data_IF_277837988244
#
_entry.id   IF_277837988244
#
_cell.length_a   1.000
_cell.length_b   1.000
_cell.length_c   1.000
_cell.angle_alpha   90.00
_cell.angle_beta   90.00
_cell.angle_gamma   90.00
#
_symmetry.space_group_name_H-M   'P 1'
#
loop_
_entity.id
_entity.type
_entity.pdbx_description
1 polymer ?
#
# COMPACT_ATOMS: atom_id res chain seq x y z
N UNK A 1 -6.11 -0.65 10.56
CA UNK A 1 -4.83 -0.65 10.07
C UNK A 1 -3.44 -0.91 10.77
N UNK A 2 -2.90 -1.91 9.12
CA UNK A 2 -1.72 -2.65 10.00
C UNK A 2 -0.53 -1.87 10.78
N UNK A 3 -0.30 -2.65 11.67
CA UNK A 3 0.58 -1.94 13.12
C UNK A 3 1.91 -1.47 12.27
N UNK A 4 2.31 -1.88 11.17
CA UNK A 4 3.32 -1.06 10.63
C UNK A 4 3.16 0.42 9.92
N UNK A 5 2.39 0.22 9.12
CA UNK A 5 1.74 1.67 8.99
C UNK A 5 1.20 2.23 9.60
N UNK A 6 1.10 1.88 10.52
CA UNK A 6 0.58 3.21 12.01
C UNK A 6 2.03 3.63 12.65
N UNK A 7 2.71 2.66 12.91
CA UNK A 7 4.33 3.13 13.14
C UNK A 7 5.00 3.99 12.62
N UNK A 8 4.71 4.11 11.14
CA UNK A 8 5.51 5.25 10.00
C UNK A 8 5.05 6.19 10.31
N UNK A 9 3.63 6.01 9.91
CA UNK A 9 2.67 7.12 10.01
C UNK A 9 2.87 8.27 11.19
N UNK A 10 3.17 7.60 12.11
CA UNK A 10 3.52 8.30 13.65
C UNK A 10 4.55 8.75 13.77
N UNK A 11 6.00 8.39 12.99
CA UNK A 11 7.18 8.87 13.20
C UNK A 11 6.80 9.87 12.05
N UNK A 12 6.63 9.80 10.79
CA UNK A 12 6.57 10.86 9.66
C UNK A 12 5.35 12.04 10.59
N UNK A 13 4.62 11.72 11.23
CA UNK A 13 3.97 12.72 11.64
C UNK A 13 4.61 13.56 12.92
N UNK A 14 5.45 12.91 13.58
CA UNK A 14 7.06 13.65 14.56
C UNK A 14 7.76 14.24 14.30
N UNK A 15 8.54 13.47 13.09
CA UNK A 15 10.00 13.46 13.00
C UNK A 15 9.91 14.39 11.88
N UNK A 16 9.58 13.79 10.39
CA UNK A 16 9.41 13.64 9.03
C UNK A 16 8.82 15.26 8.47
N UNK A 17 7.07 15.18 9.31
CA UNK A 17 6.75 16.40 8.88
C UNK A 17 6.82 17.75 8.93
N UNK A 18 7.52 17.66 10.35
CA UNK A 18 7.65 19.21 10.64
C UNK A 18 8.93 20.01 10.26
N UNK A 19 10.69 18.86 9.75
CA UNK A 19 11.74 19.18 8.96
C UNK A 19 10.48 19.46 7.63
N UNK A 20 10.01 19.14 6.84
CA UNK A 20 9.24 19.01 5.58
C UNK A 20 8.25 20.39 5.91
N UNK A 21 8.11 20.71 6.85
CA UNK A 21 7.08 22.12 6.63
C UNK A 21 7.68 23.29 7.00
N UNK A 22 9.02 22.86 8.09
CA UNK A 22 10.08 24.19 7.94
C UNK A 22 8.95 25.43 8.86
N UNK A 23 7.92 25.17 9.64
CA UNK A 23 7.43 25.96 10.49
C UNK A 23 6.12 26.43 9.68
N UNK A 24 5.58 26.44 8.70
CA UNK A 24 4.82 26.59 7.68
C UNK A 24 3.50 25.33 8.26
N UNK A 25 2.09 26.14 8.26
CA UNK A 25 0.99 25.28 8.59
C UNK A 25 0.37 24.50 7.09
N UNK A 26 -0.42 23.69 7.21
CA UNK A 26 -0.93 22.54 6.23
C UNK A 26 -1.96 21.78 6.55
N UNK A 27 -2.67 21.30 6.27
CA UNK A 27 -4.23 20.75 6.43
C UNK A 27 -3.93 19.31 5.84
N UNK A 28 -2.65 19.09 4.68
CA UNK A 28 -2.83 18.37 4.21
C UNK A 28 -1.38 17.05 5.16
N UNK A 29 -2.08 15.71 5.05
CA UNK A 29 -1.13 14.82 5.43
C UNK A 29 0.03 14.89 4.96
N UNK A 30 0.27 14.28 3.65
CA UNK A 30 1.97 14.49 3.08
C UNK A 30 1.47 16.10 1.98
N UNK A 31 2.01 16.68 2.83
CA UNK A 31 2.38 18.06 1.69
C UNK A 31 3.43 17.74 0.82
N UNK A 32 3.81 18.73 -0.80
CA UNK A 32 4.87 19.08 -0.67
C UNK A 32 5.61 19.94 -0.27
N UNK A 33 6.76 19.88 -0.69
CA UNK A 33 8.01 20.91 -0.22
C UNK A 33 7.01 22.63 0.20
N UNK A 34 6.32 23.23 -0.77
CA UNK A 34 5.58 24.08 -0.54
C UNK A 34 4.59 24.11 0.46
N UNK A 35 4.07 22.99 1.09
CA UNK A 35 2.80 22.87 1.88
C UNK A 35 1.82 22.38 1.11
N UNK A 36 1.71 22.68 -0.11
CA UNK A 36 0.78 21.98 -0.65
C UNK A 36 0.22 20.76 -0.96
N UNK A 37 -0.66 20.31 -1.56
CA UNK A 37 -1.56 18.86 -2.10
C UNK A 37 -0.07 18.51 -2.62
N UNK A 38 0.60 17.30 -2.51
CA UNK A 38 1.42 16.20 -3.55
C UNK A 38 0.37 16.06 -5.14
N UNK A 39 1.03 15.59 -5.41
CA UNK A 39 0.17 15.11 -7.13
C UNK A 39 0.95 14.28 -7.17
N UNK A 40 -0.31 13.13 -7.49
CA UNK A 40 0.41 11.70 -8.49
C UNK A 40 1.22 11.30 -8.87
N UNK A 41 1.76 12.59 -9.88
CA UNK A 41 3.02 12.29 -10.69
C UNK A 41 4.46 12.39 -9.65
N UNK A 42 4.04 13.78 -8.97
CA UNK A 42 5.55 13.75 -8.14
C UNK A 42 5.56 12.62 -7.15
N UNK A 43 4.22 11.93 -6.71
CA UNK A 43 4.42 11.17 -5.86
C UNK A 43 4.87 9.54 -6.59
N UNK A 44 5.00 9.57 -7.67
CA UNK A 44 5.07 8.39 -8.77
C UNK A 44 6.65 8.46 -8.84
N UNK A 45 6.66 10.01 -8.85
CA UNK A 45 8.75 9.92 -8.93
C UNK A 45 9.41 9.72 -8.04
N UNK A 46 8.53 10.07 -6.38
CA UNK A 46 9.28 9.21 -5.56
C UNK A 46 9.68 7.76 -5.39
N UNK A 47 8.41 7.21 -5.86
CA UNK A 47 8.75 5.77 -5.79
C UNK A 47 9.75 5.25 -6.50
N UNK A 48 9.59 5.91 -8.13
CA UNK A 48 10.64 5.42 -9.14
C UNK A 48 12.18 5.41 -8.57
N UNK A 49 12.10 6.90 -7.87
CA UNK A 49 13.50 7.01 -7.49
C UNK A 49 13.89 5.84 -6.00
N UNK A 50 13.22 5.34 -5.03
CA UNK A 50 13.08 4.37 -3.97
C UNK A 50 13.08 3.05 -5.14
N UNK A 51 12.56 2.63 -5.75
CA UNK A 51 13.42 1.43 -6.90
C UNK A 51 14.17 1.38 -7.24
N UNK A 52 14.72 2.56 -8.08
CA UNK A 52 16.41 2.78 -8.41
C UNK A 52 17.36 2.18 -7.08
N UNK A 53 17.16 2.76 -6.11
CA UNK A 53 18.14 2.38 -4.84
C UNK A 53 17.88 1.03 -4.46
N UNK A 54 16.65 0.31 -4.83
CA UNK A 54 16.21 -0.57 -4.11
C UNK A 54 16.81 -2.32 -5.55
N UNK A 55 17.36 -1.32 -6.39
CA UNK A 55 18.33 -2.33 -7.70
C UNK A 55 16.97 -2.98 -8.40
N UNK A 56 15.87 -1.85 -8.77
CA UNK A 56 14.56 -2.08 -9.78
C UNK A 56 14.74 -1.35 -10.83
N UNK A 57 15.59 -1.17 -12.05
CA UNK A 57 15.41 -0.23 -13.16
C UNK A 57 14.66 -0.28 -13.89
N UNK A 58 13.48 -1.28 -13.53
CA UNK A 58 12.24 -0.82 -14.70
C UNK A 58 11.00 -1.17 -12.78
N UNK A 59 10.67 -0.18 -12.91
CA UNK A 59 9.67 0.06 -11.89
C UNK A 59 7.95 -0.06 -12.66
N UNK A 60 7.46 -1.64 -11.79
CA UNK A 60 5.86 -1.71 -13.01
C UNK A 60 4.91 -0.59 -12.78
N UNK A 61 4.01 -0.73 -13.67
CA UNK A 61 2.81 0.24 -13.43
C UNK A 61 2.32 0.31 -12.43
N UNK A 62 1.33 1.80 -11.94
CA UNK A 62 1.00 1.90 -10.61
C UNK A 62 0.15 0.89 -10.41
N UNK A 63 -0.50 0.41 -11.29
CA UNK A 63 -1.73 -1.05 -11.01
C UNK A 63 -0.97 -1.91 -10.92
N UNK A 64 0.28 -2.23 -11.73
CA UNK A 64 0.78 -3.80 -10.74
C UNK A 64 1.54 -3.74 -9.76
N UNK A 65 2.09 -2.26 -9.46
CA UNK A 65 2.44 -2.19 -7.95
C UNK A 65 1.75 -2.40 -7.04
N UNK A 66 0.10 -1.53 -6.98
CA UNK A 66 -0.84 -2.26 -6.21
C UNK A 66 -1.05 -3.96 -6.16
N UNK A 67 -1.15 -4.41 -7.31
CA UNK A 67 -1.53 -5.44 -7.23
C UNK A 67 -0.29 -6.62 -6.49
N UNK A 68 1.21 -6.85 -6.65
CA UNK A 68 2.29 -7.14 -6.07
C UNK A 68 2.14 -6.63 -4.52
N UNK A 69 1.71 -5.38 -4.32
CA UNK A 69 1.22 -5.29 -2.79
C UNK A 69 0.24 -5.57 -2.12
N UNK A 70 -0.76 -5.85 -2.53
CA UNK A 70 -2.05 -6.48 -2.30
C UNK A 70 -1.77 -8.15 -1.94
N UNK A 71 -1.09 -8.49 -3.41
CA UNK A 71 -0.34 -10.03 -2.80
C UNK A 71 0.11 -10.68 -1.71
N UNK A 72 1.60 -9.48 -2.15
CA UNK A 72 2.56 -9.76 -0.94
C UNK A 72 1.86 -9.59 0.32
N UNK A 73 0.88 -9.06 0.89
CA UNK A 73 0.52 -8.83 2.09
C UNK A 73 -0.95 -9.76 2.44
N UNK A 74 -1.13 -10.39 0.84
CA UNK A 74 -2.28 -11.40 1.30
C UNK A 74 -1.58 -12.78 1.72
N UNK A 75 -0.28 -12.98 1.01
CA UNK A 75 0.77 -14.32 1.26
C UNK A 75 1.17 -14.04 3.07
N UNK A 76 1.39 -12.97 3.34
CA UNK A 76 2.01 -12.65 4.20
C UNK A 76 1.14 -12.68 5.92
N UNK A 77 -0.16 -12.84 5.42
CA UNK A 77 -0.64 -13.02 6.34
C UNK A 77 -1.95 -12.09 6.82
N UNK A 78 -1.90 -11.03 5.78
CA UNK A 78 -3.05 -10.11 6.04
C UNK A 78 -4.13 -10.11 6.00
N UNK A 79 -5.19 -9.89 7.25
CA UNK A 79 -6.16 -9.91 6.86
C UNK A 79 -7.33 -9.21 5.47
N UNK A 80 -7.93 -10.60 4.63
CA UNK A 80 -8.77 -9.79 3.40
C UNK A 80 -9.35 -8.77 3.70
N UNK A 81 -10.01 -8.56 4.90
CA UNK A 81 -10.69 -7.09 5.19
C UNK A 81 -9.55 -5.98 4.76
N UNK A 82 -8.42 -5.75 4.79
CA UNK A 82 -7.24 -4.76 5.09
C UNK A 82 -6.97 -4.56 3.44
N UNK A 83 -7.27 -5.75 2.37
CA UNK A 83 -6.82 -6.14 1.30
C UNK A 83 -8.18 -5.33 0.76
N UNK A 84 -9.45 -5.24 1.33
CA UNK A 84 -10.40 -4.85 0.57
C UNK A 84 -10.53 -3.63 0.07
N UNK A 85 -10.35 -2.93 1.69
CA UNK A 85 -9.65 -1.16 2.02
C UNK A 85 -8.83 -0.74 1.33
N UNK A 86 -7.78 -1.17 0.96
CA UNK A 86 -6.53 -0.96 -0.15
C UNK A 86 -6.92 -0.58 -1.10
N UNK A 87 -7.64 -1.49 -1.94
CA UNK A 87 -7.98 -1.26 -3.02
C UNK A 87 -10.00 -0.75 -3.53
N UNK A 88 -9.97 0.25 -2.40
CA UNK A 88 -11.25 0.91 -2.91
C UNK A 88 -11.52 1.87 -4.01
N UNK A 89 -12.27 1.15 -4.85
CA UNK A 89 -13.80 1.71 -5.78
C UNK A 89 -12.77 2.35 -7.00
N UNK A 90 -12.08 2.65 -7.43
CA UNK A 90 -11.29 3.23 -8.59
C UNK A 90 -11.06 2.40 -9.76
N UNK A 91 -10.83 0.92 -9.95
CA UNK A 91 -11.30 0.37 -11.09
C UNK A 91 -11.66 -1.14 -10.67
N UNK A 92 -12.99 -1.49 -11.38
CA UNK A 92 -13.53 -3.09 -11.45
C UNK A 92 -12.97 -3.79 -12.15
N UNK A 93 -12.03 -3.38 -12.97
CA UNK A 93 -11.09 -4.12 -14.01
C UNK A 93 -9.94 -5.36 -13.34
N UNK A 94 -9.84 -5.49 -11.98
CA UNK A 94 -8.58 -6.58 -11.91
C UNK A 94 -9.14 -7.07 -10.85
N UNK A 95 -10.72 -7.11 -10.57
CA UNK A 95 -11.42 -8.71 -9.79
C UNK A 95 -11.64 -9.40 -9.87
N UNK A 96 -10.97 -9.59 -11.19
CA UNK A 96 -11.20 -11.50 -11.35
C UNK A 96 -10.08 -11.88 -11.04
N UNK A 97 -8.64 -11.78 -10.98
CA UNK A 97 -7.72 -12.31 -10.57
C UNK A 97 -7.59 -12.40 -8.91
N UNK A 98 -8.46 -11.66 -8.03
CA UNK A 98 -8.66 -12.02 -6.69
C UNK A 98 -9.63 -12.83 -6.28
N UNK A 99 -10.37 -12.82 -7.13
CA UNK A 99 -11.18 -13.89 -6.55
C UNK A 99 -10.42 -15.10 -6.53
N UNK A 100 -9.21 -15.56 -7.44
CA UNK A 100 -8.72 -17.20 -7.64
C UNK A 100 -8.35 -16.69 -5.88
N UNK A 101 -7.43 -15.91 -5.57
CA UNK A 101 -6.26 -16.02 -4.84
C UNK A 101 -7.08 -16.17 -3.58
N UNK A 102 -8.00 -15.27 -3.09
CA UNK A 102 -9.18 -15.52 -2.05
C UNK A 102 -9.85 -16.60 -2.21
N UNK A 103 -9.93 -17.31 -2.98
CA UNK A 103 -10.52 -18.76 -2.89
C UNK A 103 -9.51 -19.77 -2.90
N UNK A 104 -8.58 -19.55 -3.16
CA UNK A 104 -7.21 -20.79 -2.80
C UNK A 104 -6.86 -20.31 -1.14
N UNK A 105 -6.56 -19.18 -0.71
CA UNK A 105 -6.70 -19.30 0.37
C UNK A 105 -7.48 -19.46 1.71
N UNK A 106 -9.03 -19.24 1.00
CA UNK A 106 -10.11 -19.82 2.13
C UNK A 106 -9.95 -21.50 1.65
N UNK A 107 -9.70 -21.89 1.21
CA UNK A 107 -9.74 -23.40 0.58
C UNK A 107 -8.33 -23.85 2.03
N UNK A 108 -7.10 -23.28 1.80
CA UNK A 108 -6.07 -23.88 2.65
C UNK A 108 -6.80 -23.32 4.14
N UNK A 109 -6.95 -22.42 4.37
CA UNK A 109 -7.61 -21.59 5.44
C UNK A 109 -8.14 -23.22 6.24
N UNK A 110 -9.36 -23.64 5.53
CA UNK A 110 -9.95 -24.56 5.95
C UNK A 110 -10.07 -25.56 5.49
N UNK A 111 -8.64 -26.00 5.12
CA UNK A 111 -7.90 -27.59 4.94
C UNK A 111 -7.02 -27.73 6.25
N UNK A 112 -6.35 -26.43 7.32
CA UNK A 112 -6.08 -26.25 8.10
C UNK A 112 -6.72 -26.34 9.53
N UNK A 113 -7.83 -25.55 9.33
CA UNK A 113 -8.70 -25.99 10.65
C UNK A 113 -9.69 -26.94 10.71
N UNK A 114 -9.78 -27.02 9.48
CA UNK A 114 -11.11 -28.22 9.55
C UNK A 114 -10.74 -29.88 8.21
N UNK A 115 -9.22 -30.54 9.04
CA UNK A 115 -8.77 -31.21 8.04
C UNK A 115 -9.14 -32.76 7.94
N UNK A 116 -10.83 -32.62 8.31
CA UNK A 116 -11.87 -33.95 8.21
C UNK A 116 -12.94 -33.58 7.39
N UNK A 117 -13.30 -33.37 6.05
CA UNK A 117 -14.19 -33.43 5.46
C UNK A 117 -13.60 -34.58 4.16
#
# INVERSE_FOLDING_TARGET
MGEVAVHWLQRYTTEGRPLLMGGRQSAMLFPNRRGEPMTRQAFWYRIKHYALLAGLPKLPSPHTLRHAFATHLLNHGADLRVVQLLLGHADLSTTQIYTHVAQARLKSLHEQHHPRG
#
